data_IF_190328375108
#
_entry.id   IF_190328375108
#
_cell.length_a   1.000
_cell.length_b   1.000
_cell.length_c   1.000
_cell.angle_alpha   90.00
_cell.angle_beta   90.00
_cell.angle_gamma   90.00
#
_symmetry.space_group_name_H-M   'P 1'
#
loop_
_entity.id
_entity.type
_entity.pdbx_description
1 polymer ?
#
# COMPACT_ATOMS: atom_id res chain seq x y z
N UNK A 1 -19.30 6.16 -9.92
CA UNK A 1 -18.21 6.51 -9.46
C UNK A 1 -17.51 5.25 -9.76
N UNK A 2 -16.01 5.66 -10.07
CA UNK A 2 -14.83 4.48 -10.76
C UNK A 2 -14.16 4.02 -9.83
N UNK A 3 -14.18 2.70 -9.70
CA UNK A 3 -13.10 1.96 -8.97
C UNK A 3 -13.85 0.69 -7.97
N UNK A 4 -13.39 0.58 -6.91
CA UNK A 4 -14.41 -0.19 -5.80
C UNK A 4 -13.74 0.74 -4.32
N UNK A 5 -14.59 0.03 -3.41
CA UNK A 5 -14.10 0.10 -1.91
C UNK A 5 -13.72 -0.06 -0.76
N UNK A 6 -13.52 -1.61 -1.30
CA UNK A 6 -12.72 -2.62 -0.66
C UNK A 6 -11.45 -3.14 -1.30
N UNK A 7 -10.23 -3.03 -1.17
CA UNK A 7 -8.80 -3.08 -1.69
C UNK A 7 -8.42 -4.40 -0.94
N UNK A 8 -7.32 -5.42 -1.28
CA UNK A 8 -7.27 -6.67 -0.89
C UNK A 8 -5.52 -6.72 -1.40
N UNK A 9 -4.70 -7.16 -0.80
CA UNK A 9 -3.38 -7.47 -1.33
C UNK A 9 -2.53 -8.41 0.28
N UNK A 10 -2.60 -9.88 -0.30
CA UNK A 10 -1.87 -10.69 0.37
C UNK A 10 -0.47 -10.71 0.70
N UNK A 11 0.29 -10.13 -0.37
CA UNK A 11 1.62 -10.12 -0.36
C UNK A 11 2.18 -8.64 -0.07
N UNK A 12 2.49 -8.51 1.14
CA UNK A 12 3.25 -7.52 1.90
C UNK A 12 4.71 -7.59 2.48
N UNK A 13 5.41 -7.52 2.43
CA UNK A 13 6.69 -7.31 3.09
C UNK A 13 7.76 -6.02 3.02
N UNK A 14 8.16 -5.33 3.91
CA UNK A 14 9.24 -4.10 3.62
C UNK A 14 10.71 -5.11 3.78
N UNK A 15 11.36 -4.71 2.41
CA UNK A 15 12.72 -5.41 2.73
C UNK A 15 13.55 -4.55 3.55
N UNK A 16 14.73 -4.71 4.44
CA UNK A 16 15.99 -4.57 4.60
C UNK A 16 16.94 -3.43 4.18
N UNK A 17 17.18 -4.00 2.84
CA UNK A 17 17.96 -3.33 1.92
C UNK A 17 18.07 -2.27 1.14
N UNK A 18 19.29 -1.41 1.02
CA UNK A 18 19.42 0.09 0.79
C UNK A 18 20.30 0.10 -0.09
N UNK A 19 20.53 1.04 -1.09
CA UNK A 19 21.42 1.57 -2.11
C UNK A 19 21.53 3.22 -2.72
N UNK A 20 22.87 3.46 -2.20
CA UNK A 20 22.94 4.77 -2.07
C UNK A 20 21.37 5.57 -1.30
N UNK A 21 20.86 6.83 -1.75
CA UNK A 21 19.67 7.26 -1.81
C UNK A 21 18.20 6.43 -1.34
N UNK A 22 18.32 5.17 -2.20
CA UNK A 22 16.87 4.24 -1.99
C UNK A 22 17.05 3.08 -1.11
N UNK A 23 16.43 2.89 -0.59
CA UNK A 23 15.91 2.24 0.26
C UNK A 23 14.75 1.21 -0.05
N UNK A 24 14.28 -0.19 0.22
CA UNK A 24 13.50 -1.15 0.27
C UNK A 24 12.55 -0.39 0.57
N UNK A 25 11.40 -1.00 -0.15
CA UNK A 25 10.50 -0.24 0.36
C UNK A 25 8.88 -0.82 -0.75
N UNK A 26 7.74 -0.94 -0.10
CA UNK A 26 6.76 -0.58 -0.62
C UNK A 26 5.95 0.38 -0.91
N UNK A 27 5.38 0.89 -1.86
CA UNK A 27 4.46 1.65 -2.39
C UNK A 27 2.63 1.41 -2.69
N UNK A 28 2.15 1.49 -1.44
CA UNK A 28 0.79 1.63 -1.62
C UNK A 28 0.07 2.63 -2.60
N UNK A 29 0.04 2.39 -4.28
CA UNK A 29 -0.51 3.40 -5.14
C UNK A 29 -2.27 3.59 -4.89
N UNK A 30 -2.28 4.74 -4.84
CA UNK A 30 -4.01 5.07 -5.08
C UNK A 30 -4.69 6.00 -5.87
N UNK A 31 -5.47 5.70 -6.06
CA UNK A 31 -5.93 6.73 -7.59
C UNK A 31 -7.63 7.25 -7.43
N UNK A 32 -7.96 8.66 -7.27
CA UNK A 32 -9.06 8.83 -6.87
C UNK A 32 -9.54 10.10 -7.97
N UNK A 33 -10.46 9.39 -9.20
CA UNK A 33 -10.94 10.03 -10.25
C UNK A 33 -12.42 10.23 -9.86
N UNK A 34 -12.80 10.20 -8.65
CA UNK A 34 -13.71 10.87 -8.71
C UNK A 34 -14.46 12.03 -7.71
N UNK A 35 -15.24 13.04 -7.83
CA UNK A 35 -15.54 13.99 -7.39
C UNK A 35 -15.29 14.38 -5.61
N UNK A 36 -15.47 13.34 -5.28
CA UNK A 36 -15.44 13.52 -3.60
C UNK A 36 -14.50 13.18 -3.41
N UNK A 37 -13.55 13.82 -1.50
CA UNK A 37 -12.52 12.80 -1.09
C UNK A 37 -12.59 11.64 -0.47
N UNK A 38 -12.03 10.82 -0.88
CA UNK A 38 -11.75 9.76 -0.51
C UNK A 38 -11.37 9.30 0.78
N UNK A 39 -11.46 9.19 1.79
CA UNK A 39 -11.29 8.56 3.30
C UNK A 39 -10.95 7.07 2.98
N UNK A 40 -9.81 6.88 3.85
CA UNK A 40 -9.10 5.46 3.17
C UNK A 40 -8.62 4.63 4.95
N UNK A 41 -9.15 3.95 5.05
CA UNK A 41 -8.63 2.81 6.29
C UNK A 41 -7.87 1.94 5.95
N UNK A 42 -6.66 1.32 6.22
CA UNK A 42 -5.88 0.46 5.65
C UNK A 42 -5.86 -0.33 7.12
N UNK A 43 -5.82 -1.45 6.83
CA UNK A 43 -5.41 -2.52 7.92
C UNK A 43 -4.47 -3.39 7.46
N UNK A 44 -3.57 -3.57 8.04
CA UNK A 44 -2.12 -4.88 8.30
C UNK A 44 -2.35 -5.73 8.91
N UNK A 45 -2.31 -6.99 8.17
CA UNK A 45 -2.53 -8.28 9.25
C UNK A 45 -1.47 -9.20 9.24
N UNK A 46 -0.73 -9.34 10.55
CA UNK A 46 0.66 -9.99 10.69
C UNK A 46 0.19 -11.74 10.94
N UNK A 47 1.11 -12.19 10.61
CA UNK A 47 0.96 -14.06 11.55
C UNK A 47 0.58 -13.93 13.12
N UNK A 48 1.53 -13.27 13.58
CA UNK A 48 1.80 -13.47 15.08
C UNK A 48 1.31 -12.30 16.27
N UNK A 49 0.64 -11.46 15.44
CA UNK A 49 0.23 -9.89 16.38
C UNK A 49 -1.14 -8.94 15.59
N UNK A 50 -1.29 -8.83 16.77
CA UNK A 50 -2.82 -7.72 16.57
C UNK A 50 -2.35 -6.89 15.38
N UNK A 51 -3.38 -6.60 14.42
CA UNK A 51 -3.73 -5.99 13.12
C UNK A 51 -3.10 -4.25 13.91
N UNK A 52 -2.08 -3.74 12.83
CA UNK A 52 -2.21 -2.25 12.67
C UNK A 52 -3.12 -1.25 11.92
N UNK A 53 -3.39 -0.48 11.91
CA UNK A 53 -3.96 0.20 11.45
C UNK A 53 -3.64 1.38 10.56
N UNK A 54 -3.79 2.14 9.56
CA UNK A 54 -3.60 3.65 8.86
C UNK A 54 -4.79 4.19 8.52
N UNK A 55 -4.50 6.09 8.64
CA UNK A 55 -6.12 6.40 8.05
C UNK A 55 -5.36 7.18 6.66
N UNK A 56 -5.46 7.56 5.52
CA UNK A 56 -5.19 8.73 4.87
C UNK A 56 -6.76 9.05 3.90
N UNK A 57 -6.31 10.43 3.35
CA UNK A 57 -6.94 11.10 2.43
C UNK A 57 -6.44 11.37 0.77
N UNK A 58 -7.75 11.00 0.15
CA UNK A 58 -7.07 11.16 -1.24
C UNK A 58 -8.34 12.10 -2.04
N UNK A 59 -7.75 13.40 -2.31
CA UNK A 59 -8.83 14.40 -2.98
C UNK A 59 -9.31 13.80 -4.19
N UNK A 60 -9.96 14.83 -4.87
CA UNK A 60 -10.73 14.67 -6.05
C UNK A 60 -9.79 14.98 -7.12
N UNK A 61 -9.65 13.85 -7.98
CA UNK A 61 -8.82 13.82 -9.10
C UNK A 61 -7.39 13.90 -8.72
N UNK A 62 -7.19 12.88 -7.99
CA UNK A 62 -5.78 12.91 -7.51
C UNK A 62 -5.18 11.22 -7.28
N UNK A 63 -3.83 11.62 -6.91
CA UNK A 63 -2.87 10.16 -6.82
C UNK A 63 -2.34 10.59 -6.10
N UNK A 64 -2.01 9.40 -4.95
CA UNK A 64 -1.16 9.02 -3.67
C UNK A 64 -0.72 7.87 -3.82
N UNK A 65 0.92 7.87 -3.81
CA UNK A 65 1.99 6.60 -3.47
C UNK A 65 2.24 6.66 -2.11
N UNK A 66 1.56 5.96 -1.42
CA UNK A 66 1.84 5.90 0.17
C UNK A 66 3.12 5.15 0.34
N UNK A 67 3.76 5.55 0.87
CA UNK A 67 5.75 4.88 1.21
C UNK A 67 4.80 4.32 2.97
N UNK A 68 4.79 3.04 2.62
CA UNK A 68 4.62 1.81 3.28
C UNK A 68 6.07 1.80 4.94
N UNK A 69 6.71 2.07 4.51
CA UNK A 69 8.24 1.63 4.96
C UNK A 69 8.00 2.88 6.17
N UNK A 70 6.92 4.45 6.08
CA UNK A 70 6.98 5.15 6.57
C UNK A 70 5.96 4.85 7.95
N UNK A 71 5.19 4.06 7.88
CA UNK A 71 4.26 3.66 8.93
C UNK A 71 4.31 3.38 10.09
N UNK A 72 5.19 2.61 10.18
CA UNK A 72 5.74 1.83 11.70
C UNK A 72 5.74 0.65 11.36
N UNK A 73 5.32 -0.02 10.12
CA UNK A 73 5.52 -1.31 9.39
C UNK A 73 6.83 -1.77 10.18
N UNK A 74 6.74 -3.14 10.84
CA UNK A 74 8.05 -3.62 11.05
C UNK A 74 8.82 -3.88 9.58
N UNK A 75 9.86 -3.74 9.60
CA UNK A 75 10.89 -4.20 8.22
C UNK A 75 11.26 -6.25 8.52
N UNK A 76 11.41 -6.74 7.36
CA UNK A 76 11.52 -8.01 7.51
C UNK A 76 10.61 -8.95 8.02
N UNK A 77 9.15 -8.29 8.23
CA UNK A 77 7.77 -8.93 8.44
C UNK A 77 7.08 -9.06 7.25
N UNK A 78 6.19 -9.91 6.99
CA UNK A 78 5.13 -10.64 6.32
C UNK A 78 3.88 -10.22 6.83
N UNK A 79 3.06 -9.47 6.30
CA UNK A 79 1.86 -8.89 6.43
C UNK A 79 1.03 -9.40 5.13
N UNK A 80 -0.23 -8.95 5.13
CA UNK A 80 -1.39 -8.73 4.17
C UNK A 80 -1.96 -7.49 4.41
N UNK A 81 -2.63 -6.75 3.96
CA UNK A 81 -3.44 -5.42 3.68
C UNK A 81 -4.74 -5.61 3.12
N UNK A 82 -5.36 -5.13 3.77
CA UNK A 82 -7.12 -4.30 3.29
C UNK A 82 -6.89 -2.93 3.41
N UNK A 83 -7.56 -2.49 2.67
CA UNK A 83 -8.10 -0.74 2.80
C UNK A 83 -9.54 -0.84 2.10
N UNK A 84 -10.28 0.02 3.05
CA UNK A 84 -11.52 0.38 3.04
C UNK A 84 -11.79 1.65 2.44
N UNK A 85 -12.47 2.24 1.69
CA UNK A 85 -12.56 3.82 1.47
C UNK A 85 -14.27 4.06 1.52
N UNK A 86 -14.35 5.45 1.79
CA UNK A 86 -15.24 5.94 1.59
C UNK A 86 -16.20 6.17 0.27
N UNK A 87 -15.43 6.39 -0.52
CA UNK A 87 -16.00 6.69 -1.87
C UNK A 87 -14.93 5.32 -3.16
N UNK A 88 -15.60 5.02 -4.11
CA UNK A 88 -14.72 4.11 -5.11
C UNK A 88 -13.34 4.79 -5.12
N UNK A 89 -12.53 3.53 -5.15
CA UNK A 89 -10.64 3.81 -5.91
C UNK A 89 -10.17 3.29 -6.50
N UNK A 90 -9.15 3.10 -7.20
CA UNK A 90 -8.23 1.85 -7.18
C UNK A 90 -7.02 2.29 -6.47
N UNK A 91 -6.62 0.64 -6.26
CA UNK A 91 -5.08 0.66 -5.84
C UNK A 91 -4.23 -0.62 -6.72
N UNK A 92 -3.11 -0.32 -6.29
CA UNK A 92 -1.92 -1.00 -7.00
C UNK A 92 -0.92 -0.88 -5.85
N UNK A 93 -0.10 -2.18 -5.47
CA UNK A 93 0.88 -2.40 -4.38
C UNK A 93 1.86 -2.58 -5.52
N UNK A 94 3.25 -2.17 -5.30
CA UNK A 94 4.54 -2.42 -6.08
C UNK A 94 4.86 -2.31 -4.83
N UNK A 95 6.60 -3.26 -5.06
CA UNK A 95 7.71 -3.58 -4.26
C UNK A 95 8.85 -3.16 -4.70
N UNK A 96 9.75 -2.13 -4.13
CA UNK A 96 11.23 -1.79 -4.60
C UNK A 96 11.82 -2.84 -3.11
N UNK A 97 12.77 -3.71 -4.06
CA UNK A 97 13.71 -4.61 -3.19
C UNK A 97 15.11 -4.68 -3.62
N UNK A 98 15.68 -3.85 -2.92
CA UNK A 98 17.23 -3.08 -3.64
C UNK A 98 18.10 -3.97 -2.63
N UNK A 99 19.82 -3.84 -2.61
CA UNK A 99 20.90 -4.01 -1.96
C UNK A 99 21.53 -3.32 -2.59
N UNK A 100 23.17 -3.91 -1.92
CA UNK A 100 24.29 -3.84 -3.14
C UNK A 100 24.64 -4.56 -4.27
N UNK A 101 24.15 -5.52 -4.43
CA UNK A 101 23.86 -6.59 -5.17
C UNK A 101 23.15 -6.27 -6.10
N UNK A 102 22.00 -6.49 -5.56
CA UNK A 102 20.75 -6.62 -6.52
C UNK A 102 19.63 -5.11 -6.64
N UNK A 103 18.81 -5.36 -7.50
CA UNK A 103 17.83 -4.20 -8.09
C UNK A 103 16.74 -5.22 -8.89
N UNK A 104 15.42 -4.79 -7.37
CA UNK A 104 13.98 -5.76 -8.40
C UNK A 104 12.92 -4.85 -8.12
N UNK A 105 12.20 -5.09 -8.80
CA UNK A 105 10.64 -4.68 -8.66
C UNK A 105 9.89 -5.53 -9.01
N UNK A 106 8.39 -5.63 -8.49
CA UNK A 106 6.70 -6.55 -8.68
C UNK A 106 5.83 -5.19 -8.71
N UNK A 107 4.87 -5.86 -8.97
CA UNK A 107 3.23 -4.97 -9.07
C UNK A 107 2.45 -5.99 -9.00
N UNK A 108 0.91 -5.41 -8.46
CA UNK A 108 0.30 -5.86 -8.70
C UNK A 108 -0.50 -5.05 -8.54
N UNK A 109 -2.12 -5.45 -9.55
CA UNK A 109 -3.47 -4.75 -9.04
C UNK A 109 -3.80 -5.55 -7.84
N UNK A 110 -4.81 -4.78 -6.67
CA UNK A 110 -5.21 -5.64 -5.90
C UNK A 110 -6.73 -6.10 -6.38
N UNK A 111 -6.58 -7.18 -5.77
CA UNK A 111 -8.24 -7.95 -5.28
C UNK A 111 -9.11 -6.54 -4.85
N UNK A 112 -10.05 -6.47 -5.67
CA UNK A 112 -11.07 -5.77 -4.96
C UNK A 112 -12.79 -5.68 -4.47
N UNK A 113 -13.21 -5.99 -4.32
CA UNK A 113 -14.78 -5.69 -3.66
C UNK A 113 -15.79 -4.46 -3.26
N UNK A 114 -17.15 -4.71 -3.28
CA UNK A 114 -17.99 -3.62 -3.13
C UNK A 114 -18.23 -3.41 -1.56
#
# INVERSE_FOLDING_TARGET
MNGAKRWFFPDGYIPCGKRGYLASHESLCIMNVNKETAKIKIWFFFEDRDPLSHEVEVPPGRSLHLRLDKLGIPRCKPYSLMAESTTPVVMQLSRLDVGKEHHTLMTTIGYWEE
#
